data_IF_137615885746
#
_entry.id   IF_137615885746
#
_cell.length_a   1.000
_cell.length_b   1.000
_cell.length_c   1.000
_cell.angle_alpha   90.00
_cell.angle_beta   90.00
_cell.angle_gamma   90.00
#
_symmetry.space_group_name_H-M   'P 1'
#
loop_
_entity.id
_entity.type
_entity.pdbx_description
1 polymer ?
#
# COMPACT_ATOMS: atom_id res chain seq x y z
N UNK A 1 23.94 26.61 0.15
CA UNK A 1 24.25 25.68 0.69
C UNK A 1 23.43 25.15 1.28
N UNK A 2 22.92 23.96 1.39
CA UNK A 2 21.88 23.19 1.92
C UNK A 2 22.13 22.79 3.48
N UNK A 3 21.59 22.80 4.25
CA UNK A 3 21.76 22.47 5.75
C UNK A 3 22.19 21.32 5.84
N UNK A 4 22.97 20.30 5.90
CA UNK A 4 23.50 18.93 6.25
C UNK A 4 22.76 17.96 7.65
N UNK A 5 22.21 19.32 7.99
CA UNK A 5 21.42 18.58 9.68
C UNK A 5 19.66 18.45 9.18
N UNK A 6 19.53 17.37 9.26
CA UNK A 6 18.10 16.69 9.13
C UNK A 6 17.32 17.48 9.99
N UNK A 7 17.62 17.92 11.47
CA UNK A 7 16.48 18.84 12.25
C UNK A 7 16.18 20.07 11.64
N UNK A 8 16.95 20.56 10.81
CA UNK A 8 16.46 21.97 10.31
C UNK A 8 15.71 22.03 8.74
N UNK A 9 15.52 20.27 8.15
CA UNK A 9 14.48 20.01 7.14
C UNK A 9 13.19 19.78 8.18
N UNK A 10 13.03 19.13 9.26
CA UNK A 10 12.35 18.62 10.17
C UNK A 10 11.38 20.05 11.14
N UNK A 11 12.24 21.01 10.85
CA UNK A 11 11.69 22.06 11.66
C UNK A 11 10.94 23.12 10.33
N UNK A 12 11.60 22.98 9.54
CA UNK A 12 11.10 23.73 7.91
C UNK A 12 9.96 22.69 7.80
N UNK A 13 9.75 21.90 7.49
CA UNK A 13 8.49 21.27 7.04
C UNK A 13 7.39 21.07 7.96
N UNK A 14 7.83 21.21 9.74
CA UNK A 14 6.89 21.69 10.29
C UNK A 14 5.93 22.65 10.12
N UNK A 15 6.89 23.43 10.39
CA UNK A 15 6.55 25.14 10.16
C UNK A 15 5.53 25.25 9.16
N UNK A 16 6.31 24.91 7.61
CA UNK A 16 5.40 24.65 6.33
C UNK A 16 3.85 24.06 6.70
N UNK A 17 3.83 23.01 7.17
CA UNK A 17 2.72 22.24 7.71
C UNK A 17 1.62 22.99 8.42
N UNK A 18 2.03 23.92 9.69
CA UNK A 18 1.29 24.55 10.40
C UNK A 18 0.80 25.73 9.77
N UNK A 19 1.53 26.44 8.43
CA UNK A 19 1.27 27.46 8.24
C UNK A 19 0.45 26.83 6.66
N UNK A 20 0.26 25.85 6.76
CA UNK A 20 -0.82 25.12 5.29
C UNK A 20 -0.04 24.94 3.87
N UNK A 21 1.16 25.10 4.02
CA UNK A 21 2.50 25.27 2.97
C UNK A 21 2.59 23.80 2.60
N UNK A 22 1.55 22.75 2.62
CA UNK A 22 1.77 21.40 2.33
C UNK A 22 3.01 20.73 1.38
N UNK A 23 2.62 21.32 0.02
CA UNK A 23 4.11 21.58 -1.06
C UNK A 23 5.23 21.51 -0.60
N UNK A 24 5.24 23.00 0.53
CA UNK A 24 7.27 23.15 0.40
C UNK A 24 7.46 21.92 1.77
N UNK A 25 6.39 21.53 2.08
CA UNK A 25 6.88 20.80 3.53
C UNK A 25 7.34 19.38 2.83
N UNK A 26 6.60 19.07 1.98
CA UNK A 26 6.90 18.02 1.15
C UNK A 26 7.72 18.13 0.67
N UNK A 27 8.69 19.06 0.01
CA UNK A 27 9.65 18.99 -1.25
C UNK A 27 11.23 19.67 0.11
N UNK A 28 10.77 19.77 0.95
CA UNK A 28 11.87 19.91 2.17
C UNK A 28 12.28 18.31 2.72
N UNK A 29 10.96 17.13 2.89
CA UNK A 29 11.39 16.15 3.39
C UNK A 29 11.80 15.11 2.46
N UNK A 30 11.25 15.43 1.31
CA UNK A 30 11.58 15.29 -0.40
C UNK A 30 13.52 15.13 -0.34
N UNK A 31 13.68 16.18 -0.79
CA UNK A 31 15.08 16.51 -0.80
C UNK A 31 16.13 15.87 0.95
N UNK A 32 15.53 16.49 1.65
CA UNK A 32 16.10 15.61 2.99
C UNK A 32 16.37 14.37 2.40
N UNK A 33 15.20 13.56 1.81
CA UNK A 33 15.66 12.06 1.67
C UNK A 33 16.58 11.77 0.58
N UNK A 34 16.36 12.31 -0.24
CA UNK A 34 17.07 11.81 -1.60
C UNK A 34 18.58 11.70 -1.14
N UNK A 35 19.08 13.20 -0.40
CA UNK A 35 20.29 13.40 0.38
C UNK A 35 20.53 12.28 1.31
N UNK A 36 19.56 11.60 1.83
CA UNK A 36 20.21 10.36 2.96
C UNK A 36 20.32 10.61 4.30
N UNK A 37 19.71 12.70 4.29
CA UNK A 37 19.83 12.50 6.11
C UNK A 37 18.26 11.83 6.51
N UNK A 38 17.41 11.78 5.86
CA UNK A 38 16.00 10.93 6.70
C UNK A 38 16.83 9.80 7.92
N UNK A 39 16.67 9.43 8.88
CA UNK A 39 17.05 8.15 9.57
C UNK A 39 15.91 7.71 10.70
N UNK A 40 15.08 8.76 10.54
CA UNK A 40 13.98 8.19 11.43
C UNK A 40 12.69 7.69 10.70
N UNK A 41 12.22 6.29 11.50
CA UNK A 41 10.82 5.98 10.79
C UNK A 41 9.92 7.16 10.85
N UNK A 42 9.49 7.50 12.57
CA UNK A 42 8.76 8.70 12.01
C UNK A 42 8.48 9.40 10.93
N UNK A 43 9.78 10.32 10.63
CA UNK A 43 9.83 11.35 9.40
C UNK A 43 9.91 10.79 8.10
N UNK A 44 10.05 9.01 7.90
CA UNK A 44 9.51 8.44 6.92
C UNK A 44 8.04 8.41 6.64
N UNK A 45 7.31 8.03 7.63
CA UNK A 45 5.72 7.79 7.80
C UNK A 45 5.23 9.66 7.34
N UNK A 46 5.91 10.27 8.07
CA UNK A 46 5.40 11.51 7.40
C UNK A 46 5.68 12.60 6.10
N UNK A 47 6.41 12.02 5.64
CA UNK A 47 7.10 11.97 4.29
C UNK A 47 6.09 11.04 3.13
N UNK A 48 5.73 9.90 3.67
CA UNK A 48 5.14 9.07 2.76
C UNK A 48 3.47 9.47 2.83
N UNK A 49 2.73 9.66 4.10
CA UNK A 49 1.38 10.77 4.04
C UNK A 49 0.99 11.75 3.80
N UNK A 50 2.27 12.63 3.52
CA UNK A 50 2.41 13.86 3.06
C UNK A 50 2.39 13.70 1.30
N UNK A 51 2.92 12.76 0.77
CA UNK A 51 3.24 12.51 -0.53
C UNK A 51 1.56 11.79 -1.17
N UNK A 52 1.12 10.85 -0.10
CA UNK A 52 -0.57 10.44 -0.77
C UNK A 52 -1.16 11.95 -0.36
N UNK A 53 -1.24 12.18 0.58
CA UNK A 53 -1.96 13.89 0.94
C UNK A 53 -2.09 15.03 -0.49
N UNK A 54 -1.00 15.05 -0.94
CA UNK A 54 -0.38 15.83 -1.85
C UNK A 54 -0.75 14.88 -3.67
N UNK A 55 -1.02 14.52 -3.30
CA UNK A 55 -1.80 13.48 -4.81
C UNK A 55 -0.23 12.63 -5.69
N UNK A 56 0.49 12.57 -4.73
CA UNK A 56 1.71 11.92 -5.60
C UNK A 56 2.19 10.67 -4.73
N UNK A 57 1.46 9.55 -5.04
CA UNK A 57 0.94 8.54 -4.52
C UNK A 57 2.30 7.41 -4.95
N UNK A 58 3.15 7.68 -6.02
CA UNK A 58 3.61 6.99 -6.35
C UNK A 58 5.10 6.98 -5.54
N UNK A 59 5.37 8.62 -5.18
CA UNK A 59 6.32 8.92 -4.23
C UNK A 59 6.42 8.41 -3.16
N UNK A 60 4.99 7.75 -2.95
CA UNK A 60 5.24 7.37 -1.67
C UNK A 60 5.25 5.60 -1.53
N UNK A 61 5.05 5.22 -2.47
CA UNK A 61 5.70 3.53 -2.55
C UNK A 61 7.31 3.81 -2.79
N UNK A 62 7.54 4.77 -3.62
CA UNK A 62 9.28 4.65 -3.92
C UNK A 62 10.25 4.60 -2.95
N UNK A 63 9.44 5.83 -1.67
CA UNK A 63 9.87 6.10 -0.63
C UNK A 63 10.43 4.85 0.77
N UNK A 64 8.65 4.28 0.65
CA UNK A 64 8.92 2.96 1.12
C UNK A 64 9.77 2.06 0.76
N UNK A 65 8.99 1.24 -0.72
CA UNK A 65 10.30 0.39 -1.13
C UNK A 65 12.25 0.53 -0.60
N UNK A 66 12.29 2.26 -1.15
CA UNK A 66 13.69 2.12 -0.73
C UNK A 66 14.14 2.35 1.01
N UNK A 67 12.96 2.80 1.35
CA UNK A 67 13.44 2.59 2.87
C UNK A 67 13.08 0.69 3.63
N UNK A 68 12.67 0.37 3.18
CA UNK A 68 12.39 -1.13 3.57
C UNK A 68 13.94 -1.84 3.01
N UNK A 69 14.06 -1.50 1.74
CA UNK A 69 15.24 -2.66 1.37
C UNK A 69 17.17 -1.73 2.41
N UNK A 70 16.33 -0.32 2.75
CA UNK A 70 17.47 0.18 3.04
C UNK A 70 17.60 0.28 4.92
N UNK A 71 16.59 -0.63 5.20
CA UNK A 71 16.73 -0.87 6.57
C UNK A 71 16.00 0.43 7.63
N UNK A 72 15.49 1.22 6.84
CA UNK A 72 15.06 2.49 7.41
C UNK A 72 13.45 2.89 7.98
N UNK A 73 13.34 1.72 8.21
CA UNK A 73 12.09 0.74 8.33
C UNK A 73 11.61 -0.40 8.50
N UNK A 74 11.30 -1.01 9.33
CA UNK A 74 11.09 -2.74 9.81
C UNK A 74 10.41 -3.09 8.45
N UNK A 75 10.73 -4.27 7.85
CA UNK A 75 9.99 -5.77 7.37
C UNK A 75 8.62 -6.23 8.05
N UNK A 76 7.71 -4.80 8.08
CA UNK A 76 6.67 -5.54 8.44
C UNK A 76 5.21 -5.30 7.54
N UNK A 77 3.95 -5.88 8.12
CA UNK A 77 2.99 -6.20 7.31
C UNK A 77 2.43 -4.66 6.86
N UNK A 78 2.68 -3.42 8.00
CA UNK A 78 1.98 -2.26 7.68
C UNK A 78 2.23 -1.60 6.85
N UNK A 79 3.94 -1.30 6.45
CA UNK A 79 4.78 -0.96 5.78
C UNK A 79 4.12 -1.38 4.35
N UNK A 80 4.10 -2.71 4.48
CA UNK A 80 3.33 -3.08 2.77
C UNK A 80 2.65 -3.00 2.26
N UNK A 81 1.03 -2.91 3.51
CA UNK A 81 -0.09 -2.32 2.87
C UNK A 81 0.22 -0.87 2.85
N UNK A 82 0.79 -0.06 3.39
CA UNK A 82 0.83 0.83 2.89
C UNK A 82 1.34 1.58 1.81
N UNK A 83 2.34 0.40 1.34
CA UNK A 83 3.35 0.85 0.09
C UNK A 83 2.11 0.14 -0.96
N UNK A 84 1.44 -0.50 -0.75
CA UNK A 84 0.11 -1.74 -1.57
C UNK A 84 -0.75 -0.53 -1.88
N UNK A 85 -1.40 0.56 -0.98
CA UNK A 85 -2.21 1.01 -1.19
C UNK A 85 -1.64 2.28 -2.00
N UNK A 86 -0.38 2.88 -2.13
CA UNK A 86 0.52 3.75 -2.60
C UNK A 86 0.42 3.50 -3.61
N UNK A 87 0.78 2.71 -4.38
CA UNK A 87 1.06 1.71 -5.58
C UNK A 87 -0.64 1.84 -6.62
N UNK A 88 -1.66 0.97 -5.42
CA UNK A 88 -2.88 1.42 -6.46
C UNK A 88 -3.52 2.65 -6.85
N UNK A 89 -3.04 3.68 -5.63
CA UNK A 89 -3.20 5.04 -5.88
C UNK A 89 -2.60 5.47 -7.05
N UNK A 90 -1.81 5.15 -7.18
CA UNK A 90 -0.52 5.38 -8.56
C UNK A 90 -0.99 5.08 -9.79
N UNK A 91 -1.63 3.67 -9.81
CA UNK A 91 -2.30 2.97 -10.58
C UNK A 91 -1.39 1.68 -11.17
N UNK A 92 -0.46 1.69 -10.28
CA UNK A 92 0.34 0.86 -10.44
C UNK A 92 0.00 -0.41 -9.70
N UNK A 93 -0.85 -1.24 -10.52
CA UNK A 93 -1.56 -2.34 -9.90
C UNK A 93 -0.91 -3.57 -9.91
N UNK A 94 0.34 -3.63 -10.30
CA UNK A 94 0.61 -5.22 -10.39
C UNK A 94 1.91 -5.11 -9.53
N UNK A 95 2.96 -3.91 -9.03
CA UNK A 95 3.54 -3.27 -8.02
C UNK A 95 2.64 -3.50 -7.02
N UNK A 96 1.14 -3.34 -6.75
CA UNK A 96 0.90 -2.99 -5.79
C UNK A 96 -0.11 -4.59 -5.37
N UNK A 97 -0.02 -5.54 -6.37
CA UNK A 97 -0.41 -7.04 -6.08
C UNK A 97 0.70 -7.74 -5.63
N UNK A 98 2.37 -7.05 -6.10
CA UNK A 98 3.33 -7.64 -5.44
C UNK A 98 3.60 -7.21 -3.55
N UNK A 99 3.15 -5.95 -3.48
CA UNK A 99 3.02 -5.78 -2.28
C UNK A 99 2.24 -6.53 -0.88
N UNK A 100 0.78 -6.51 -1.85
CA UNK A 100 0.00 -7.32 -0.69
C UNK A 100 0.22 -8.66 -0.69
N UNK A 101 1.12 -9.55 -1.83
CA UNK A 101 1.73 -10.68 -1.28
C UNK A 101 2.42 -10.92 -0.61
N UNK A 102 3.17 -9.95 -0.62
CA UNK A 102 4.19 -9.76 0.90
C UNK A 102 3.70 -9.53 2.35
N UNK A 103 3.02 -8.47 2.33
CA UNK A 103 2.23 -8.23 3.36
C UNK A 103 1.21 -9.39 3.77
N UNK A 104 0.78 -10.67 2.61
CA UNK A 104 0.08 -11.43 3.62
C UNK A 104 1.23 -12.33 3.71
N UNK A 105 2.40 -12.74 3.33
CA UNK A 105 3.39 -13.59 3.74
C UNK A 105 3.72 -13.27 5.13
N UNK A 106 3.88 -11.72 5.61
CA UNK A 106 4.27 -10.99 6.96
C UNK A 106 2.62 -11.57 8.10
N UNK A 107 1.64 -12.14 7.26
CA UNK A 107 0.34 -11.88 8.41
C UNK A 107 -0.21 -12.81 8.34
N UNK A 108 -1.11 -13.36 9.20
CA UNK A 108 -1.97 -14.39 9.62
C UNK A 108 -3.20 -14.23 8.90
N UNK A 109 -4.08 -12.90 8.01
CA UNK A 109 -4.93 -12.69 8.07
C UNK A 109 -5.23 -12.94 6.21
N UNK A 110 -6.79 -12.94 6.10
CA UNK A 110 -6.93 -13.26 4.49
C UNK A 110 -7.17 -11.86 3.80
N UNK A 111 -7.09 -10.66 4.48
CA UNK A 111 -7.26 -9.18 4.02
C UNK A 111 -6.02 -8.87 2.79
N UNK A 112 -4.96 -9.22 2.73
CA UNK A 112 -4.41 -8.77 1.26
C UNK A 112 -4.53 -9.45 0.07
N UNK A 113 -4.79 -10.81 0.62
CA UNK A 113 -5.69 -11.71 -0.77
C UNK A 113 -6.87 -11.53 -1.28
N UNK A 114 -7.82 -10.43 -0.22
CA UNK A 114 -9.17 -10.27 -1.18
C UNK A 114 -8.39 -8.67 -1.72
N UNK A 115 -7.63 -7.93 -1.38
CA UNK A 115 -7.44 -6.61 -1.86
C UNK A 115 -6.76 -6.76 -3.37
N UNK A 116 -6.01 -8.19 -3.08
CA UNK A 116 -4.93 -8.39 -4.40
C UNK A 116 -6.88 -9.40 -5.42
N UNK A 117 -7.46 -10.16 -5.14
CA UNK A 117 -8.60 -10.15 -6.06
C UNK A 117 -9.32 -9.17 -6.02
N UNK A 118 -9.75 -7.81 -5.86
CA UNK A 118 -10.26 -6.44 -5.74
C UNK A 118 -9.32 -6.16 -7.17
N UNK A 119 -8.31 -6.12 -7.26
CA UNK A 119 -7.42 -5.94 -8.38
C UNK A 119 -7.87 -7.04 -9.71
N UNK A 120 -7.73 -7.92 -9.53
CA UNK A 120 -7.59 -8.62 -10.53
C UNK A 120 -9.02 -8.59 -11.05
N UNK A 121 -10.76 -8.52 -10.21
CA UNK A 121 -11.74 -8.38 -10.87
C UNK A 121 -12.06 -7.03 -11.51
N UNK A 122 -11.01 -6.09 -11.49
CA UNK A 122 -11.36 -4.69 -11.91
C UNK A 122 -10.86 -4.87 -13.15
N UNK A 123 -9.96 -5.64 -13.64
CA UNK A 123 -9.09 -6.03 -14.91
C UNK A 123 -9.96 -7.05 -15.64
N UNK A 124 -10.66 -7.59 -15.08
CA UNK A 124 -11.38 -9.09 -15.72
C UNK A 124 -10.60 -10.50 -15.83
N UNK A 125 -9.70 -10.35 -14.79
CA UNK A 125 -9.33 -11.32 -14.36
C UNK A 125 -9.79 -11.98 -13.69
N UNK A 126 -10.73 -13.11 -14.12
CA UNK A 126 -11.53 -13.52 -13.16
C UNK A 126 -10.72 -14.56 -12.46
N UNK A 127 -10.44 -15.69 -12.98
CA UNK A 127 -9.20 -16.57 -13.03
C UNK A 127 -8.28 -16.74 -11.31
N UNK A 128 -7.66 -15.67 -11.65
CA UNK A 128 -6.31 -15.12 -10.56
C UNK A 128 -7.39 -14.39 -9.71
N UNK A 129 -8.71 -13.94 -9.79
CA UNK A 129 -9.51 -13.34 -8.70
C UNK A 129 -10.09 -14.37 -7.79
N UNK A 130 -10.36 -15.57 -8.68
CA UNK A 130 -10.95 -16.71 -7.93
C UNK A 130 -10.05 -17.26 -6.99
N UNK A 131 -8.37 -17.61 -7.70
CA UNK A 131 -7.69 -18.27 -6.78
C UNK A 131 -6.97 -17.26 -5.58
N UNK A 132 -6.90 -16.14 -5.68
CA UNK A 132 -6.51 -14.98 -4.52
C UNK A 132 -7.89 -15.00 -3.66
N UNK A 133 -9.67 -15.08 -3.94
CA UNK A 133 -10.03 -15.36 -3.02
C UNK A 133 -10.19 -16.87 -2.02
N UNK A 134 -9.92 -17.56 -2.65
CA UNK A 134 -9.97 -19.25 -1.93
C UNK A 134 -8.76 -19.05 -1.17
N UNK A 135 -7.51 -18.21 -1.95
CA UNK A 135 -6.24 -18.09 -0.58
C UNK A 135 -6.78 -17.45 0.02
N UNK A 136 -7.82 -16.18 -0.04
CA UNK A 136 -8.10 -15.06 1.32
C UNK A 136 -8.63 -16.05 2.41
N UNK A 137 -9.92 -17.42 2.30
CA UNK A 137 -10.87 -18.16 2.84
C UNK A 137 -9.90 -18.79 3.71
N UNK A 138 -8.52 -19.00 3.01
CA UNK A 138 -7.71 -19.98 3.81
C UNK A 138 -7.17 -19.62 5.23
N UNK A 139 -7.65 -18.17 5.70
CA UNK A 139 -6.72 -17.22 6.48
C UNK A 139 -8.33 -16.69 7.27
N UNK A 140 -7.95 -16.36 8.64
CA UNK A 140 -9.11 -15.76 9.44
C UNK A 140 -9.40 -14.25 8.05
N UNK A 141 -10.56 -13.95 8.21
CA UNK A 141 -10.93 -12.40 7.79
C UNK A 141 -11.96 -11.81 9.02
N UNK A 142 -11.53 -10.44 8.44
CA UNK A 142 -12.91 -9.81 9.52
C UNK A 142 -14.23 -9.87 8.71
N UNK A 143 -14.17 -10.27 7.41
CA UNK A 143 -15.59 -10.21 6.99
C UNK A 143 -15.31 -11.23 5.57
N UNK A 144 -15.61 -12.44 6.10
CA UNK A 144 -15.80 -13.76 5.38
C UNK A 144 -16.49 -13.15 4.52
N UNK A 145 -18.36 -13.15 4.91
CA UNK A 145 -18.89 -12.95 3.87
C UNK A 145 -19.00 -11.94 2.93
N UNK A 146 -17.86 -10.89 3.19
CA UNK A 146 -17.73 -10.66 1.77
C UNK A 146 -16.83 -10.99 0.92
N UNK A 147 -16.19 -11.75 1.64
CA UNK A 147 -15.08 -12.60 0.54
C UNK A 147 -15.91 -14.12 -0.06
N UNK A 148 -16.47 -14.55 0.34
CA UNK A 148 -17.82 -15.50 -0.27
C UNK A 148 -18.57 -14.87 -1.12
N UNK A 149 -18.75 -13.43 -0.97
CA UNK A 149 -20.09 -12.89 -1.80
C UNK A 149 -18.97 -12.34 -3.59
N UNK A 150 -17.88 -11.91 -3.39
CA UNK A 150 -16.88 -11.46 -3.98
C UNK A 150 -16.30 -13.01 -4.92
N UNK A 151 -16.21 -14.27 -4.03
CA UNK A 151 -16.11 -15.53 -5.09
C UNK A 151 -17.24 -16.00 -5.48
N UNK A 152 -18.31 -16.01 -5.24
CA UNK A 152 -19.82 -15.81 -5.93
C UNK A 152 -19.83 -15.88 -7.20
N UNK A 153 -19.35 -13.88 -6.91
CA UNK A 153 -19.92 -13.07 -8.33
C UNK A 153 -18.89 -13.62 -9.18
N UNK A 154 -17.12 -13.62 -8.98
CA UNK A 154 -16.10 -14.49 -9.51
C UNK A 154 -16.57 -15.32 -10.12
N UNK A 155 -16.97 -16.49 -9.53
CA UNK A 155 -17.44 -17.62 -10.22
C UNK A 155 -18.55 -17.47 -11.46
N UNK A 156 -19.42 -16.74 -11.47
CA UNK A 156 -20.66 -16.09 -12.01
C UNK A 156 -19.94 -15.98 -13.36
N UNK A 157 -18.87 -14.93 -13.43
CA UNK A 157 -18.66 -13.96 -14.54
C UNK A 157 -17.59 -15.30 -15.15
N UNK A 158 -17.18 -16.39 -14.45
CA UNK A 158 -16.08 -17.83 -15.28
C UNK A 158 -17.25 -18.95 -15.21
N UNK A 159 -18.73 -18.08 -15.73
CA UNK A 159 -19.96 -19.17 -15.99
C UNK A 159 -20.08 -20.47 -14.83
N UNK A 160 -19.09 -20.78 -13.81
CA UNK A 160 -19.08 -21.71 -12.69
C UNK A 160 -20.47 -21.60 -12.18
N UNK A 161 -21.62 -21.85 -12.79
CA UNK A 161 -22.85 -21.18 -12.01
C UNK A 161 -23.00 -22.25 -10.56
N UNK A 162 -22.61 -23.30 -10.49
CA UNK A 162 -22.56 -24.83 -9.81
C UNK A 162 -21.89 -24.00 -8.36
N UNK A 163 -20.81 -23.69 -8.66
CA UNK A 163 -19.37 -23.31 -7.47
C UNK A 163 -20.38 -22.04 -7.16
N UNK A 164 -20.75 -21.06 -8.21
CA UNK A 164 -21.48 -19.63 -7.65
C UNK A 164 -22.17 -19.69 -6.53
N UNK A 165 -23.55 -20.52 -6.58
CA UNK A 165 -24.64 -20.87 -5.93
C UNK A 165 -23.45 -21.33 -4.51
N UNK A 166 -23.20 -22.24 -4.30
CA UNK A 166 -22.33 -22.69 -3.41
C UNK A 166 -21.90 -21.76 -2.44
N UNK A 167 -21.34 -20.70 -3.13
CA UNK A 167 -20.29 -19.72 -2.64
C UNK A 167 -21.59 -18.24 -2.32
N UNK A 168 -22.58 -18.55 -2.49
CA UNK A 168 -23.50 -17.45 -2.28
C UNK A 168 -24.57 -17.99 -1.18
#
# INVERSE_FOLDING_TARGET
LWPNEITYWEQLASVDMLEGKLENALASLRVAFEVGLIQKESTIKSLVQLSIRQGVPENSARVLERSLKTGLVPEEKEYYDLMAHAWREAREYENAIVAHETSASLSETGEPFVRIADIHMKFNRWSEAEEALKKALDYDLSDEGKAWLLLGITQSELLNFDAARTSL
#
